data_IF_835401402116
#
_entry.id   IF_835401402116
#
_cell.length_a   1.000
_cell.length_b   1.000
_cell.length_c   1.000
_cell.angle_alpha   90.00
_cell.angle_beta   90.00
_cell.angle_gamma   90.00
#
_symmetry.space_group_name_H-M   'P 1'
#
loop_
_entity.id
_entity.type
_entity.pdbx_description
1 polymer ?
#
# COMPACT_ATOMS: atom_id res chain seq x y z
N UNK A 1 -19.62 29.10 3.16
CA UNK A 1 -19.81 27.92 3.01
C UNK A 1 -19.38 26.79 2.16
N UNK A 2 -18.88 25.77 3.60
CA UNK A 2 -18.21 24.63 2.79
C UNK A 2 -18.54 23.35 2.61
N UNK A 3 -18.94 23.27 1.36
CA UNK A 3 -19.34 22.02 0.75
C UNK A 3 -18.41 20.78 1.18
N UNK A 4 -18.82 19.77 2.00
CA UNK A 4 -19.00 18.45 2.52
C UNK A 4 -18.30 17.72 1.41
N UNK A 5 -17.53 17.41 0.89
CA UNK A 5 -17.37 16.02 -0.32
C UNK A 5 -17.96 14.78 0.87
N UNK A 6 -18.68 14.27 0.36
CA UNK A 6 -19.14 12.66 0.83
C UNK A 6 -19.15 12.50 -0.42
N UNK A 7 -17.89 11.03 -0.07
CA UNK A 7 -17.30 10.37 -1.16
C UNK A 7 -18.35 9.47 -0.95
N UNK A 8 -19.31 9.25 -1.68
CA UNK A 8 -20.72 7.63 -2.01
C UNK A 8 -19.32 6.86 -2.64
N UNK A 9 -18.85 6.19 -1.82
CA UNK A 9 -18.58 4.89 -2.58
C UNK A 9 -19.34 3.78 -1.95
N UNK A 10 -19.76 3.23 -2.83
CA UNK A 10 -20.92 2.10 -2.21
C UNK A 10 -19.63 1.23 -1.82
N UNK A 11 -19.90 1.09 -0.28
CA UNK A 11 -19.20 0.37 0.41
C UNK A 11 -20.09 -0.93 0.26
N UNK A 12 -19.81 -1.82 -0.81
CA UNK A 12 -19.66 -3.49 -1.50
C UNK A 12 -18.99 -4.16 -0.32
N UNK A 13 -19.30 -4.49 1.00
CA UNK A 13 -18.99 -5.46 1.84
C UNK A 13 -17.90 -6.23 0.97
N UNK A 14 -17.01 -6.27 1.20
CA UNK A 14 -15.90 -7.52 0.59
C UNK A 14 -15.19 -8.61 1.43
N UNK A 15 -16.64 -8.34 2.24
CA UNK A 15 -16.32 -10.11 3.34
C UNK A 15 -16.09 -10.96 3.01
N UNK A 16 -15.81 -11.29 1.87
CA UNK A 16 -15.42 -12.68 1.10
C UNK A 16 -13.70 -12.75 1.18
N UNK A 17 -12.90 -11.88 1.97
CA UNK A 17 -11.68 -12.03 1.44
C UNK A 17 -10.98 -11.68 2.42
N UNK A 18 -11.87 -11.09 3.86
CA UNK A 18 -11.33 -10.94 5.21
C UNK A 18 -12.27 -11.42 6.25
N UNK A 19 -12.03 -12.51 6.30
CA UNK A 19 -13.02 -12.61 7.89
C UNK A 19 -12.93 -11.49 8.98
N UNK A 20 -14.25 -10.89 9.59
CA UNK A 20 -14.00 -10.16 10.34
C UNK A 20 -13.22 -10.23 11.41
N UNK A 21 -12.67 -11.87 11.84
CA UNK A 21 -12.42 -11.74 13.44
C UNK A 21 -10.84 -11.91 13.18
N UNK A 22 -10.41 -11.95 11.92
CA UNK A 22 -8.99 -11.94 11.81
C UNK A 22 -7.94 -11.55 12.69
N UNK A 23 -7.50 -12.80 13.77
CA UNK A 23 -6.71 -11.44 14.64
C UNK A 23 -4.86 -12.12 14.00
N UNK A 24 -4.12 -11.31 13.26
CA UNK A 24 -2.77 -11.23 13.00
C UNK A 24 -1.99 -10.87 14.60
N UNK A 25 -1.44 -12.01 15.07
CA UNK A 25 -0.71 -12.20 15.89
C UNK A 25 1.17 -12.33 15.63
N UNK A 26 1.86 -12.76 14.98
CA UNK A 26 2.61 -13.27 14.10
C UNK A 26 3.08 -12.70 12.89
N UNK A 27 4.37 -12.23 11.84
CA UNK A 27 4.47 -12.19 10.54
C UNK A 27 4.05 -13.15 10.01
N UNK A 28 4.42 -14.65 10.17
CA UNK A 28 3.96 -15.89 9.64
C UNK A 28 2.43 -15.92 9.75
N UNK A 29 1.36 -15.38 10.56
CA UNK A 29 0.11 -14.88 10.05
C UNK A 29 -0.50 -14.21 9.43
N UNK A 30 0.47 -12.88 9.33
CA UNK A 30 0.29 -11.84 8.41
C UNK A 30 1.01 -12.38 6.98
N UNK A 31 1.56 -13.01 6.76
CA UNK A 31 2.15 -13.27 5.57
C UNK A 31 0.80 -14.49 4.45
N UNK A 32 1.28 -15.74 5.69
CA UNK A 32 -0.36 -16.13 5.33
C UNK A 32 -1.76 -15.58 5.15
N UNK A 33 -1.97 -14.73 5.61
CA UNK A 33 -3.20 -13.83 5.50
C UNK A 33 -3.29 -12.78 4.23
N UNK A 34 -2.23 -12.27 3.82
CA UNK A 34 -2.30 -11.60 2.80
C UNK A 34 -2.32 -12.78 1.25
N UNK A 35 -1.28 -13.33 1.11
CA UNK A 35 -1.42 -14.84 0.70
C UNK A 35 -2.93 -15.49 0.31
N UNK A 36 -3.55 -15.77 1.26
CA UNK A 36 -5.11 -15.99 0.87
C UNK A 36 -6.11 -14.81 0.27
N UNK A 37 -5.27 -13.61 0.47
CA UNK A 37 -6.22 -12.60 -0.37
C UNK A 37 -5.66 -12.68 -1.75
N UNK A 38 -4.56 -12.61 -2.25
CA UNK A 38 -4.49 -12.95 -3.48
C UNK A 38 -4.89 -14.04 -4.28
N UNK A 39 -4.82 -15.60 -3.20
CA UNK A 39 -5.68 -16.73 -3.94
C UNK A 39 -6.90 -16.46 -4.30
N UNK A 40 -7.80 -16.24 -3.28
CA UNK A 40 -9.15 -15.55 -3.38
C UNK A 40 -9.46 -14.55 -4.43
N UNK A 41 -8.78 -13.43 -4.81
CA UNK A 41 -8.92 -12.80 -6.12
C UNK A 41 -8.76 -13.48 -6.87
N UNK A 42 -7.56 -14.55 -6.87
CA UNK A 42 -7.16 -15.17 -8.42
C UNK A 42 -8.89 -15.84 -8.81
N UNK A 43 -9.32 -16.93 -7.63
CA UNK A 43 -10.35 -17.60 -7.52
C UNK A 43 -11.44 -16.46 -8.29
N UNK A 44 -12.14 -15.29 -7.56
CA UNK A 44 -13.19 -14.42 -7.61
C UNK A 44 -13.06 -14.33 -8.93
N UNK A 45 -11.60 -13.62 -9.68
CA UNK A 45 -11.40 -12.68 -10.67
C UNK A 45 -10.10 -13.38 -11.84
N UNK A 46 -10.75 -14.60 -12.34
CA UNK A 46 -9.92 -15.31 -13.39
C UNK A 46 -9.16 -14.92 -14.22
N UNK A 47 -9.68 -13.37 -15.17
CA UNK A 47 -9.90 -12.48 -15.98
C UNK A 47 -8.93 -11.39 -15.72
N UNK A 48 -8.57 -11.44 -14.59
CA UNK A 48 -7.95 -10.25 -14.05
C UNK A 48 -9.40 -8.90 -14.03
N UNK A 49 -9.24 -8.04 -13.18
CA UNK A 49 -9.96 -6.64 -13.07
C UNK A 49 -9.07 -5.73 -13.45
N UNK A 50 -7.77 -5.26 -13.38
CA UNK A 50 -7.04 -4.25 -13.44
C UNK A 50 -6.49 -4.24 -14.93
N UNK A 51 -5.95 -3.57 -15.00
CA UNK A 51 -5.10 -3.02 -16.29
C UNK A 51 -4.09 -2.19 -16.27
N UNK A 52 -2.79 -2.29 -16.50
CA UNK A 52 -2.01 -1.59 -16.09
C UNK A 52 -1.44 -0.97 -18.10
N UNK A 53 -1.07 0.45 -17.63
CA UNK A 53 -0.76 1.13 -19.01
C UNK A 53 0.96 0.87 -19.04
N UNK A 54 1.48 1.39 -19.92
CA UNK A 54 3.03 1.64 -20.33
C UNK A 54 3.57 2.79 -18.73
N UNK A 55 2.76 3.48 -17.96
CA UNK A 55 3.30 4.01 -17.10
C UNK A 55 3.83 3.43 -15.97
N UNK A 56 2.91 2.05 -15.89
CA UNK A 56 3.15 1.04 -14.70
C UNK A 56 4.50 0.43 -15.08
N UNK A 57 4.65 0.10 -16.19
CA UNK A 57 6.19 -0.62 -16.54
C UNK A 57 7.40 0.22 -17.01
N UNK A 58 7.01 1.46 -17.29
CA UNK A 58 8.22 2.42 -17.33
C UNK A 58 8.76 2.70 -15.79
N UNK A 59 7.47 2.87 -14.55
CA UNK A 59 8.31 2.50 -13.13
C UNK A 59 8.70 1.86 -12.80
N UNK A 60 8.10 0.96 -12.84
CA UNK A 60 8.49 -0.66 -12.67
C UNK A 60 10.26 -0.73 -13.36
N UNK A 61 10.35 -0.30 -14.42
CA UNK A 61 11.68 -0.28 -15.37
C UNK A 61 12.73 0.62 -14.30
N UNK A 62 12.40 1.86 -13.49
CA UNK A 62 13.13 2.86 -13.21
C UNK A 62 13.39 1.61 -11.89
N UNK A 63 12.88 1.29 -11.28
CA UNK A 63 12.80 0.92 -9.53
C UNK A 63 14.66 -0.43 -10.43
N UNK A 64 13.69 -1.28 -11.40
CA UNK A 64 14.63 -2.60 -11.64
C UNK A 64 16.02 -1.70 -12.50
N UNK A 65 16.71 -0.70 -13.05
CA UNK A 65 17.48 -0.11 -13.59
C UNK A 65 18.48 0.91 -12.60
N UNK A 66 17.67 1.76 -11.64
CA UNK A 66 18.51 3.13 -11.25
C UNK A 66 18.35 2.43 -9.61
N UNK A 67 18.62 1.33 -8.92
CA UNK A 67 17.83 0.70 -7.67
C UNK A 67 19.27 2.20 -6.40
N UNK A 68 20.52 2.90 -7.21
CA UNK A 68 21.17 3.97 -6.50
C UNK A 68 20.22 5.56 -6.54
N UNK A 69 19.41 6.00 -7.32
CA UNK A 69 18.96 7.34 -7.59
C UNK A 69 18.28 7.34 -5.76
N UNK A 70 18.69 8.51 -5.54
CA UNK A 70 17.97 9.06 -4.13
C UNK A 70 16.43 8.78 -4.40
N UNK A 71 15.52 9.25 -5.57
CA UNK A 71 14.04 8.80 -5.36
C UNK A 71 13.48 7.63 -5.72
N UNK A 72 14.76 6.53 -5.60
CA UNK A 72 13.97 5.24 -6.06
C UNK A 72 14.15 4.37 -4.48
N UNK A 73 13.50 3.73 -4.32
CA UNK A 73 13.28 2.82 -3.48
C UNK A 73 12.88 1.44 -3.65
N UNK A 74 13.50 0.85 -3.74
CA UNK A 74 13.32 -0.78 -4.01
C UNK A 74 13.00 -1.42 -2.98
N UNK A 75 12.25 -2.44 -3.41
CA UNK A 75 11.68 -3.30 -2.63
C UNK A 75 11.05 -4.58 -2.74
N UNK A 76 11.47 -5.27 -1.99
CA UNK A 76 10.82 -6.98 -2.65
C UNK A 76 8.99 -7.29 -2.99
N UNK A 77 8.57 -5.94 -2.71
CA UNK A 77 6.88 -5.94 -3.29
C UNK A 77 6.70 -5.44 -4.60
N UNK A 78 8.14 -4.78 -5.07
CA UNK A 78 8.30 -3.55 -6.59
C UNK A 78 9.32 -2.47 -5.77
N UNK A 79 8.32 -1.78 -5.32
CA UNK A 79 9.31 -0.26 -4.73
C UNK A 79 8.47 1.34 -4.90
N UNK A 80 9.46 1.88 -4.49
CA UNK A 80 8.68 3.47 -4.47
C UNK A 80 9.62 4.25 -4.95
N UNK A 81 8.64 5.20 -6.32
CA UNK A 81 9.13 6.33 -7.33
C UNK A 81 8.78 7.55 -6.47
N UNK A 82 9.88 8.69 -5.84
CA UNK A 82 9.84 9.84 -5.48
C UNK A 82 9.28 10.78 -6.38
N UNK A 83 8.18 11.04 -6.67
CA UNK A 83 8.00 12.06 -7.43
C UNK A 83 8.59 13.63 -7.52
N UNK A 84 7.98 13.89 -5.96
CA UNK A 84 8.11 15.54 -5.49
C UNK A 84 8.45 15.03 -4.02
N UNK A 85 9.68 15.89 -3.73
CA UNK A 85 9.78 16.25 -2.37
C UNK A 85 10.00 17.71 -1.59
N UNK A 86 8.97 17.93 -0.97
CA UNK A 86 9.29 19.57 -0.52
C UNK A 86 8.93 19.69 0.94
N UNK A 87 9.25 19.29 2.15
CA UNK A 87 9.13 19.11 3.44
C UNK A 87 7.96 20.02 3.71
N UNK A 88 7.00 20.21 4.53
CA UNK A 88 6.65 18.01 4.81
C UNK A 88 5.75 17.65 3.88
N UNK A 89 5.66 18.46 2.45
CA UNK A 89 5.19 17.97 1.79
C UNK A 89 5.74 16.36 0.79
N UNK A 90 4.76 15.24 0.29
CA UNK A 90 5.65 13.98 -0.52
C UNK A 90 4.71 13.47 -1.66
N UNK A 91 5.19 13.42 -2.47
CA UNK A 91 4.53 12.76 -3.62
C UNK A 91 4.93 11.54 -4.35
N UNK A 92 4.54 10.35 -4.14
CA UNK A 92 5.58 9.33 -4.67
C UNK A 92 4.19 8.52 -4.86
N UNK A 93 4.91 7.65 -6.15
CA UNK A 93 4.72 6.17 -6.80
C UNK A 93 5.07 5.49 -5.47
N UNK A 94 3.52 3.83 -5.60
CA UNK A 94 3.95 3.22 -4.95
C UNK A 94 3.41 1.88 -5.95
N UNK A 95 4.46 1.30 -6.41
CA UNK A 95 4.68 0.49 -7.76
C UNK A 95 4.93 -0.88 -7.35
N UNK A 96 3.22 -1.77 -7.21
CA UNK A 96 3.12 -3.25 -6.49
C UNK A 96 2.90 -3.90 -7.51
N UNK A 97 3.68 -5.50 -7.12
CA UNK A 97 3.89 -6.32 -8.24
C UNK A 97 2.80 -7.18 -7.72
N UNK A 98 1.96 -7.81 -9.00
CA UNK A 98 1.28 -8.88 -8.87
C UNK A 98 1.32 -9.88 -7.70
N UNK A 99 1.01 -9.86 -6.67
CA UNK A 99 0.94 -11.23 -5.39
C UNK A 99 1.77 -10.69 -4.26
N UNK A 100 2.19 -9.55 -4.79
CA UNK A 100 3.28 -8.98 -3.82
C UNK A 100 2.29 -7.78 -2.76
N UNK A 101 2.60 -7.50 -1.60
CA UNK A 101 2.42 -6.42 -0.36
C UNK A 101 3.25 -5.95 0.32
N UNK A 102 2.59 -4.78 0.63
CA UNK A 102 3.76 -3.44 1.46
C UNK A 102 3.58 -4.45 3.02
N UNK A 103 4.21 -4.01 4.10
CA UNK A 103 3.97 -4.36 5.62
C UNK A 103 2.40 -3.90 5.87
N UNK A 104 2.05 -4.39 7.20
CA UNK A 104 0.77 -4.63 8.04
C UNK A 104 1.67 -2.84 8.61
N UNK A 105 1.22 -1.89 8.83
CA UNK A 105 1.86 -0.56 9.25
C UNK A 105 0.65 0.84 9.76
N UNK A 106 1.76 1.28 10.17
CA UNK A 106 0.96 2.49 11.10
C UNK A 106 2.00 4.11 11.02
N UNK A 107 0.79 5.31 10.91
CA UNK A 107 1.85 6.27 10.85
C UNK A 107 1.18 7.09 12.32
N UNK A 108 2.34 7.62 13.12
CA UNK A 108 2.03 8.71 14.19
C UNK A 108 1.45 10.30 13.87
N UNK A 109 1.66 10.32 12.75
CA UNK A 109 1.53 12.19 12.44
C UNK A 109 1.63 12.16 11.29
N UNK A 110 2.17 11.30 9.87
CA UNK A 110 1.38 11.10 8.69
C UNK A 110 0.10 11.25 8.23
N UNK A 111 -0.05 12.56 7.57
CA UNK A 111 -1.45 12.32 6.64
C UNK A 111 -1.55 12.03 5.32
N UNK A 112 -2.20 10.93 4.73
CA UNK A 112 -2.27 10.56 3.50
C UNK A 112 -3.23 9.78 2.52
N UNK A 113 -3.18 10.53 1.37
CA UNK A 113 -4.29 10.33 0.11
C UNK A 113 -3.34 9.37 -0.77
N UNK A 114 -3.98 8.26 -1.03
CA UNK A 114 -3.73 7.08 -2.34
C UNK A 114 -4.99 7.40 -2.91
N UNK A 115 -4.46 7.52 -3.98
CA UNK A 115 -5.22 7.76 -5.62
C UNK A 115 -4.95 6.04 -6.58
N UNK A 116 -5.18 5.48 -6.51
CA UNK A 116 -5.29 4.31 -7.33
C UNK A 116 -5.18 5.07 -8.63
N UNK A 117 -4.26 4.46 -9.87
CA UNK A 117 -3.95 4.77 -10.91
C UNK A 117 -4.32 3.63 -11.94
N UNK A 118 -4.01 2.62 -11.74
CA UNK A 118 -3.76 1.38 -12.75
C UNK A 118 -3.62 -0.08 -11.77
N UNK A 119 -3.99 -0.69 -12.48
CA UNK A 119 -4.51 -2.06 -12.03
C UNK A 119 -5.38 -2.30 -10.99
N UNK A 120 -5.41 -3.52 -10.45
CA UNK A 120 -6.45 -3.78 -8.96
C UNK A 120 -5.53 -4.56 -7.85
N UNK A 121 -6.15 -4.08 -6.77
CA UNK A 121 -5.50 -4.49 -5.55
C UNK A 121 -6.35 -4.57 -4.20
N UNK A 122 -6.06 -4.73 -2.82
CA UNK A 122 -6.87 -4.74 -1.74
C UNK A 122 -6.19 -4.09 -0.84
N UNK A 123 -6.94 -3.19 -0.63
CA UNK A 123 -6.36 -2.37 1.29
C UNK A 123 -6.67 -3.17 2.06
N UNK A 124 -6.02 -3.59 3.25
CA UNK A 124 -6.31 -3.90 4.58
C UNK A 124 -6.26 -3.42 5.47
N UNK A 125 -7.29 -2.51 6.45
CA UNK A 125 -7.12 -1.50 7.55
C UNK A 125 -8.02 -2.15 8.60
N UNK A 126 -7.18 -1.52 9.55
CA UNK A 126 -8.31 -1.01 11.03
C UNK A 126 -8.11 0.58 11.14
N UNK A 127 -9.82 1.09 11.26
CA UNK A 127 -9.78 2.12 11.47
C UNK A 127 -9.76 2.50 12.75
N UNK A 128 -9.53 3.84 13.34
CA UNK A 128 -9.01 4.51 14.80
C UNK A 128 -10.17 4.00 15.85
N UNK A 129 -11.34 3.21 15.41
CA UNK A 129 -12.34 3.35 16.17
C UNK A 129 -12.97 1.85 16.13
N UNK A 130 -12.32 1.21 15.32
CA UNK A 130 -12.60 0.17 14.84
C UNK A 130 -11.45 -0.99 15.77
N UNK A 131 -12.34 -2.34 16.15
CA UNK A 131 -11.03 -3.81 16.50
C UNK A 131 -10.56 -4.63 15.40
N UNK A 132 -11.93 -4.36 14.08
CA UNK A 132 -12.16 -5.06 12.89
C UNK A 132 -11.23 -4.47 12.30
N UNK A 133 -10.48 -5.96 11.45
CA UNK A 133 -9.62 -5.68 10.11
C UNK A 133 -10.72 -5.65 9.03
N UNK A 134 -10.48 -4.97 7.78
CA UNK A 134 -11.66 -4.46 6.85
C UNK A 134 -10.90 -4.54 5.63
N UNK A 135 -11.17 -5.39 4.68
CA UNK A 135 -10.52 -5.28 3.22
C UNK A 135 -11.36 -4.67 2.33
N UNK A 136 -11.16 -3.69 1.67
CA UNK A 136 -11.20 -3.20 0.71
C UNK A 136 -10.97 -3.13 -0.79
N UNK A 137 -12.19 -3.16 -1.62
CA UNK A 137 -11.12 -3.45 -3.15
C UNK A 137 -10.58 -2.11 -3.62
N UNK A 138 -9.32 -2.16 -4.11
CA UNK A 138 -8.68 -1.28 -4.97
C UNK A 138 -8.73 -1.53 -6.12
N UNK A 139 -9.27 -0.25 -7.16
CA UNK A 139 -9.41 -0.31 -8.70
C UNK A 139 -8.98 1.21 -9.16
N UNK A 140 -8.76 1.51 -10.64
CA UNK A 140 -8.36 2.11 -10.70
C UNK A 140 -9.48 3.63 -10.52
N UNK A 141 -9.26 4.87 -10.26
CA UNK A 141 -10.17 5.88 -9.46
C UNK A 141 -10.24 5.68 -7.74
N UNK A 142 -10.08 5.00 -7.92
CA UNK A 142 -10.84 4.70 -6.33
C UNK A 142 -9.50 5.25 -5.25
N UNK A 143 -10.21 6.53 -4.23
CA UNK A 143 -9.22 6.72 -3.12
C UNK A 143 -9.44 6.53 -1.80
N UNK A 144 -8.11 6.84 -1.16
CA UNK A 144 -8.43 6.29 0.15
C UNK A 144 -7.21 7.49 1.36
N UNK A 145 -7.88 7.49 2.27
CA UNK A 145 -7.07 8.96 3.23
C UNK A 145 -7.07 7.88 4.26
N UNK A 146 -5.70 7.71 4.34
CA UNK A 146 -5.12 7.22 5.67
C UNK A 146 -4.64 8.01 6.81
N UNK A 147 -5.58 8.61 7.67
CA UNK A 147 -5.34 9.42 8.95
C UNK A 147 -4.45 9.05 9.74
N UNK A 148 -3.47 9.85 10.51
CA UNK A 148 -2.68 9.05 11.43
C UNK A 148 -3.43 8.15 12.32
N UNK A 149 -2.57 7.03 12.75
CA UNK A 149 -3.12 5.99 13.53
C UNK A 149 -3.81 4.86 13.05
N UNK A 150 -4.16 4.79 11.87
CA UNK A 150 -4.75 4.13 10.85
C UNK A 150 -3.65 2.97 10.53
N UNK A 151 -4.06 1.88 11.13
CA UNK A 151 -3.17 0.35 10.56
C UNK A 151 -3.76 -0.17 9.08
N UNK A 152 -2.91 -0.32 8.42
CA UNK A 152 -2.87 -0.59 6.95
C UNK A 152 -2.01 -1.58 6.69
N UNK A 153 -2.44 -2.22 5.00
CA UNK A 153 -1.80 -2.58 4.07
C UNK A 153 -2.01 -2.91 3.03
N UNK A 154 -1.32 -2.56 1.80
CA UNK A 154 -2.07 -2.41 0.40
C UNK A 154 -1.07 -4.05 -0.26
N UNK A 155 -2.09 -4.59 -0.99
CA UNK A 155 -2.11 -5.98 -1.39
C UNK A 155 -2.20 -5.71 -2.82
N UNK A 156 -0.56 -5.84 -3.83
CA UNK A 156 -1.21 -5.98 -5.44
C UNK A 156 -1.63 -7.40 -5.42
N UNK A 157 -3.15 -7.24 -5.46
CA UNK A 157 -3.90 -8.65 -6.24
C UNK A 157 -3.52 -8.94 -7.32
N UNK A 158 -3.53 -7.88 -8.27
CA UNK A 158 -2.64 -7.33 -9.55
C UNK A 158 -1.52 -6.60 -9.82
N UNK A 159 -0.95 -6.80 -11.16
CA UNK A 159 -0.15 -5.38 -10.57
C UNK A 159 -0.91 -3.92 -10.61
N UNK A 160 -0.21 -3.28 -9.50
CA UNK A 160 -1.10 -2.08 -9.14
C UNK A 160 -0.13 -1.10 -9.05
N UNK A 161 -0.67 0.13 -9.47
CA UNK A 161 -0.19 1.88 -9.07
C UNK A 161 -1.06 2.52 -8.28
N UNK A 162 -0.15 2.93 -7.22
CA UNK A 162 -0.50 4.17 -6.30
C UNK A 162 -0.38 5.10 -6.51
N UNK A 163 -0.95 6.33 -6.32
CA UNK A 163 0.35 7.87 -6.42
C UNK A 163 -0.56 8.16 -4.88
N UNK A 164 0.51 8.78 -4.40
CA UNK A 164 0.25 9.03 -2.53
C UNK A 164 0.67 10.67 -2.48
N UNK A 165 0.07 11.01 -1.81
CA UNK A 165 0.28 12.55 -2.10
C UNK A 165 0.22 12.83 -0.20
N UNK A 166 1.14 13.33 0.60
CA UNK A 166 1.32 13.15 1.83
C UNK A 166 2.01 14.39 2.60
N UNK A 167 1.42 14.70 3.80
CA UNK A 167 2.43 15.41 4.92
C UNK A 167 2.74 15.22 5.88
N UNK A 168 4.14 14.82 5.71
CA UNK A 168 4.95 14.14 6.49
C UNK A 168 5.68 14.82 7.12
N UNK A 169 5.06 15.35 8.89
CA UNK A 169 6.15 16.05 9.42
C UNK A 169 7.62 15.83 10.22
N UNK A 170 7.54 14.12 9.96
CA UNK A 170 9.20 13.73 11.07
C UNK A 170 9.70 13.37 9.60
N UNK A 171 9.58 13.20 7.95
CA UNK A 171 10.10 12.99 7.11
C UNK A 171 9.88 11.27 7.14
N UNK A 172 10.30 11.09 5.69
CA UNK A 172 9.43 9.65 4.86
C UNK A 172 9.63 8.52 5.34
N UNK A 173 10.53 8.32 6.31
CA UNK A 173 10.67 6.80 7.21
C UNK A 173 10.83 7.18 8.86
N UNK A 174 10.63 8.41 8.98
CA UNK A 174 10.81 8.29 10.38
C UNK A 174 9.36 8.16 11.50
N UNK A 175 8.26 8.67 10.92
CA UNK A 175 6.96 8.57 11.07
C UNK A 175 6.46 6.69 10.90
N UNK A 176 6.99 5.57 10.57
CA UNK A 176 7.08 4.68 10.08
C UNK A 176 7.02 3.44 11.17
N UNK A 177 5.58 2.91 11.69
CA UNK A 177 5.61 1.61 12.77
C UNK A 177 4.93 0.85 11.82
N UNK A 178 6.39 -0.02 11.71
CA UNK A 178 5.60 -1.84 11.07
C UNK A 178 4.96 -2.43 12.51
N UNK A 179 4.27 -3.19 12.14
CA UNK A 179 3.38 -4.08 12.57
C UNK A 179 3.84 -5.57 12.53
N UNK A 180 3.80 -5.99 11.32
CA UNK A 180 4.39 -7.19 10.78
C UNK A 180 4.59 -6.47 9.20
N UNK A 181 5.94 -7.45 8.94
CA UNK A 181 6.61 -7.46 7.18
C UNK A 181 6.14 -8.42 6.85
N UNK A 182 6.69 -8.41 5.15
CA UNK A 182 6.90 -9.49 4.51
C UNK A 182 7.90 -10.02 4.50
N UNK A 183 7.61 -11.43 4.54
CA UNK A 183 8.91 -12.28 5.15
C UNK A 183 10.33 -12.32 3.91
N UNK A 184 10.06 -11.62 2.84
CA UNK A 184 11.52 -11.48 1.82
C UNK A 184 11.61 -9.69 2.30
N UNK A 185 10.95 -8.85 2.46
CA UNK A 185 11.64 -7.70 3.28
C UNK A 185 12.02 -8.28 4.68
N UNK A 186 12.39 -9.10 5.64
CA UNK A 186 13.52 -9.69 6.26
C UNK A 186 14.87 -9.20 5.67
N UNK A 187 15.06 -9.69 4.89
CA UNK A 187 16.38 -9.91 3.81
C UNK A 187 16.99 -8.23 3.87
N UNK A 188 15.82 -6.99 3.77
CA UNK A 188 16.31 -6.16 2.92
C UNK A 188 16.63 -4.54 3.96
N UNK A 189 16.02 -4.83 5.47
CA UNK A 189 16.44 -4.11 6.69
C UNK A 189 18.03 -3.75 7.00
N UNK A 190 18.20 -4.36 6.29
CA UNK A 190 20.58 -4.00 6.28
C UNK A 190 20.57 -3.13 5.46
N UNK A 191 20.01 -2.95 4.11
CA UNK A 191 19.92 -2.20 3.78
C UNK A 191 19.63 -0.68 3.65
N UNK A 192 18.84 -0.84 4.23
CA UNK A 192 17.86 0.89 4.36
C UNK A 192 18.46 1.57 4.93
N UNK A 193 19.33 1.25 6.21
CA UNK A 193 19.43 1.83 6.88
C UNK A 193 20.94 2.89 6.80
N UNK A 194 21.32 2.58 5.53
CA UNK A 194 22.49 3.66 4.55
C UNK A 194 22.19 4.50 3.82
N UNK A 195 21.01 4.57 3.50
CA UNK A 195 19.98 5.35 2.37
C UNK A 195 20.06 6.78 2.93
N UNK A 196 20.07 7.24 4.51
CA UNK A 196 19.34 8.50 4.90
C UNK A 196 20.68 8.53 5.42
N UNK A 197 21.55 8.19 5.64
CA UNK A 197 22.61 8.79 6.66
C UNK A 197 23.22 10.08 5.60
#
# INVERSE_FOLDING_TARGET
MSKSFYCNTELLGFSEFAPSDAVIGSNGEFNRFCQKICDSWKRAYPRSLGVTTGRFERLLRTLERSPEDEKVIPTSWGGVVVDRYRHPQVEKFLVVREGRYLALEKHDQKDEYLEVLEGAGVIVWRRSSTSELLAEKLLAGTRVHLSPGVEHCIIGTEDLLLYERSRDPKGMDRDLIFLYTPEEAELESAFQQQAYQ
#
